data_IF_701593358770
#
_entry.id   IF_701593358770
#
_cell.length_a   1.000
_cell.length_b   1.000
_cell.length_c   1.000
_cell.angle_alpha   90.00
_cell.angle_beta   90.00
_cell.angle_gamma   90.00
#
_symmetry.space_group_name_H-M   'P 1'
#
loop_
_entity.id
_entity.type
_entity.pdbx_description
1 polymer ?
#
# COMPACT_ATOMS: atom_id res chain seq x y z
N UNK A 1 -12.62 17.42 11.05
CA UNK A 1 -11.79 16.32 11.81
C UNK A 1 -10.13 16.19 10.34
N UNK A 2 -9.37 15.77 11.20
CA UNK A 2 -8.05 16.04 10.33
C UNK A 2 -7.26 14.13 10.28
N UNK A 3 -6.71 13.78 9.06
CA UNK A 3 -6.10 12.51 9.66
C UNK A 3 -5.30 12.31 8.76
N UNK A 4 -4.36 11.49 9.30
CA UNK A 4 -2.58 10.85 8.81
C UNK A 4 -3.24 9.32 8.84
N UNK A 5 -2.87 9.28 7.50
CA UNK A 5 -2.62 7.70 7.21
C UNK A 5 -1.70 6.97 6.53
N UNK A 6 -1.33 5.59 7.32
CA UNK A 6 -0.23 5.42 6.79
C UNK A 6 -0.31 4.41 6.08
N UNK A 7 0.26 3.83 4.69
CA UNK A 7 -0.23 2.62 3.74
C UNK A 7 -1.44 2.15 3.92
N UNK A 8 -2.34 2.75 3.57
CA UNK A 8 -3.93 2.88 3.64
C UNK A 8 -4.22 1.62 5.04
N UNK A 9 -3.30 1.65 6.54
CA UNK A 9 -3.71 1.16 7.27
C UNK A 9 -3.81 -0.59 7.01
N UNK A 10 -3.11 -1.09 5.99
CA UNK A 10 -2.19 -2.27 5.86
C UNK A 10 -1.82 -3.17 7.24
N UNK A 11 -1.20 -2.38 8.12
CA UNK A 11 -0.68 -3.00 9.57
C UNK A 11 -1.92 -3.04 10.90
N UNK A 12 -2.80 -2.68 10.56
CA UNK A 12 -4.06 -2.49 11.04
C UNK A 12 -4.27 -3.91 11.91
N UNK A 13 -4.69 -4.12 13.12
CA UNK A 13 -5.25 -5.85 13.44
C UNK A 13 -6.80 -5.32 13.48
N UNK A 14 -6.92 -6.67 12.86
CA UNK A 14 -8.58 -7.26 12.57
C UNK A 14 -8.88 -8.32 13.40
N UNK A 15 -9.69 -8.44 14.34
CA UNK A 15 -9.79 -9.63 15.07
C UNK A 15 -11.48 -9.91 14.53
N UNK A 16 -11.76 -11.04 14.22
CA UNK A 16 -13.17 -11.45 13.52
C UNK A 16 -13.72 -12.80 14.54
N UNK A 17 -14.75 -12.59 14.99
CA UNK A 17 -15.23 -13.65 15.92
C UNK A 17 -16.51 -14.42 14.99
N UNK A 18 -16.34 -15.71 15.50
CA UNK A 18 -17.22 -16.37 14.84
C UNK A 18 -18.74 -16.77 15.32
N UNK A 19 -19.10 -15.79 16.22
CA UNK A 19 -20.32 -15.61 16.91
C UNK A 19 -21.10 -14.36 15.81
N UNK A 20 -20.77 -14.26 14.52
CA UNK A 20 -21.62 -13.30 13.70
C UNK A 20 -21.55 -11.72 14.43
N UNK A 21 -20.56 -11.59 15.18
CA UNK A 21 -20.36 -10.06 15.11
C UNK A 21 -19.89 -9.19 14.39
N UNK A 22 -19.83 -8.40 13.81
CA UNK A 22 -19.62 -7.31 13.08
C UNK A 22 -17.84 -7.25 13.40
N UNK A 23 -16.20 -7.55 12.06
CA UNK A 23 -15.05 -7.47 12.49
C UNK A 23 -14.83 -6.56 13.22
N UNK A 24 -13.88 -6.44 14.32
CA UNK A 24 -12.76 -5.25 15.00
C UNK A 24 -12.07 -4.76 14.29
N UNK A 25 -11.79 -3.70 13.45
CA UNK A 25 -11.03 -2.67 13.01
C UNK A 25 -9.65 -1.65 13.80
N UNK A 26 -8.41 -1.84 14.31
CA UNK A 26 -7.90 -1.26 15.61
C UNK A 26 -6.40 -0.75 14.42
N UNK A 27 -7.11 0.64 13.98
CA UNK A 27 -6.08 1.32 13.28
C UNK A 27 -4.65 2.53 14.20
N UNK A 28 -4.95 2.28 15.30
CA UNK A 28 -4.55 2.71 16.10
C UNK A 28 -2.92 2.97 15.64
N UNK A 29 -2.38 1.53 14.92
CA UNK A 29 -0.46 1.84 14.69
C UNK A 29 -0.64 2.74 13.40
N UNK A 30 -1.67 3.19 12.32
CA UNK A 30 -1.53 3.74 11.14
C UNK A 30 -2.25 4.70 10.92
N UNK A 31 -3.15 4.88 11.84
CA UNK A 31 -3.93 6.34 11.33
C UNK A 31 -3.49 7.23 12.72
N UNK A 32 -3.62 8.52 12.42
CA UNK A 32 -3.40 9.09 13.38
C UNK A 32 -4.71 10.45 13.76
N UNK A 33 -5.37 10.79 14.26
CA UNK A 33 -6.81 12.00 13.99
C UNK A 33 -6.68 13.02 15.30
N UNK A 34 -6.98 13.95 14.40
CA UNK A 34 -7.24 14.98 15.49
C UNK A 34 -8.35 16.04 14.98
N UNK A 35 -8.91 17.01 15.94
CA UNK A 35 -10.03 17.61 15.88
C UNK A 35 -9.70 19.37 16.20
N UNK A 36 -10.16 19.86 14.68
CA UNK A 36 -9.68 21.00 14.80
C UNK A 36 -10.67 21.81 15.64
N UNK A 37 -9.43 23.00 16.33
CA UNK A 37 -10.51 23.72 17.69
C UNK A 37 -11.97 24.10 17.35
N UNK A 38 -11.93 24.51 18.26
CA UNK A 38 -14.12 24.81 18.43
C UNK A 38 -13.48 26.75 17.50
N UNK A 39 -14.72 26.71 16.35
CA UNK A 39 -14.80 28.32 16.08
C UNK A 39 -13.98 28.31 14.60
N UNK A 40 -13.55 27.27 13.76
CA UNK A 40 -13.01 27.37 12.92
C UNK A 40 -13.55 25.87 12.27
N UNK A 41 -14.32 26.18 10.94
CA UNK A 41 -14.44 24.93 10.43
C UNK A 41 -13.66 24.79 9.12
N UNK A 42 -12.58 24.91 9.39
CA UNK A 42 -11.16 24.49 8.78
C UNK A 42 -10.04 24.43 9.42
N UNK A 43 -9.02 23.86 9.02
CA UNK A 43 -7.88 23.37 9.88
C UNK A 43 -6.75 25.04 8.36
N UNK A 44 -6.65 25.96 9.39
CA UNK A 44 -6.25 27.09 8.34
C UNK A 44 -4.84 27.03 9.05
N UNK A 45 -3.78 26.31 8.05
CA UNK A 45 -2.31 25.83 8.83
C UNK A 45 -1.81 27.65 7.78
N UNK A 46 -1.17 28.16 8.06
CA UNK A 46 -0.25 29.24 7.72
C UNK A 46 1.63 28.76 7.58
N UNK A 47 1.84 27.38 7.58
CA UNK A 47 3.15 26.81 7.82
C UNK A 47 3.39 26.09 6.65
N UNK A 48 4.06 25.56 6.43
CA UNK A 48 4.40 24.66 5.08
C UNK A 48 4.08 23.10 5.78
N UNK A 49 3.68 22.25 5.05
CA UNK A 49 3.28 20.63 5.25
C UNK A 49 5.00 20.51 5.36
N UNK A 50 5.09 19.89 6.16
CA UNK A 50 7.08 18.94 7.05
C UNK A 50 6.72 17.81 7.10
N UNK A 51 7.47 17.14 6.27
CA UNK A 51 8.12 15.34 5.77
C UNK A 51 8.90 14.62 6.53
N UNK A 52 9.30 13.65 6.96
CA UNK A 52 10.23 12.99 7.40
C UNK A 52 11.12 13.87 8.21
N UNK A 53 10.79 15.57 8.73
CA UNK A 53 11.37 15.86 9.50
C UNK A 53 10.97 17.32 9.76
N UNK A 54 11.66 18.26 10.67
CA UNK A 54 11.33 19.45 11.25
C UNK A 54 12.75 20.59 10.78
N UNK A 55 12.06 22.11 10.10
CA UNK A 55 12.59 22.33 9.56
C UNK A 55 13.28 23.23 11.15
N UNK A 56 12.64 23.14 12.36
CA UNK A 56 13.61 23.63 13.21
C UNK A 56 14.02 23.06 14.68
N UNK A 57 15.48 22.49 14.06
CA UNK A 57 16.09 21.84 14.85
C UNK A 57 16.60 21.93 16.29
N UNK A 58 15.80 22.90 17.04
CA UNK A 58 15.53 23.19 18.61
C UNK A 58 14.38 24.01 18.58
N UNK A 59 13.70 23.47 19.54
CA UNK A 59 12.46 24.19 19.67
C UNK A 59 11.99 23.83 20.96
N UNK A 60 11.56 25.31 21.68
CA UNK A 60 10.95 24.93 23.49
C UNK A 60 9.57 24.57 23.42
N UNK A 61 9.31 23.33 23.90
CA UNK A 61 8.30 22.85 23.82
C UNK A 61 6.99 23.16 24.73
N UNK A 62 7.33 23.87 25.73
CA UNK A 62 6.56 24.64 26.28
C UNK A 62 5.88 26.04 25.34
N UNK A 63 6.46 26.28 23.71
CA UNK A 63 5.65 27.17 23.06
C UNK A 63 4.80 26.81 22.67
N UNK A 64 4.22 25.83 22.19
CA UNK A 64 3.52 24.95 20.96
C UNK A 64 2.68 24.28 21.58
N UNK A 65 2.50 23.74 22.75
CA UNK A 65 1.35 23.24 23.91
C UNK A 65 1.21 21.95 22.52
N UNK A 66 1.87 21.37 22.36
CA UNK A 66 1.74 20.10 21.69
C UNK A 66 1.59 18.61 22.98
N UNK A 67 0.21 18.07 22.36
CA UNK A 67 -0.11 16.91 23.09
C UNK A 67 0.85 15.72 23.32
N UNK A 68 1.42 15.84 22.54
CA UNK A 68 2.69 14.51 21.90
C UNK A 68 3.80 15.52 20.95
N UNK A 69 4.72 15.32 21.17
CA UNK A 69 6.04 16.43 20.92
C UNK A 69 6.23 14.96 20.12
N UNK A 70 7.01 15.62 18.57
CA UNK A 70 7.33 14.14 17.61
C UNK A 70 9.08 14.74 18.48
N UNK A 71 9.41 14.36 19.46
CA UNK A 71 10.57 14.31 20.52
C UNK A 71 11.56 12.72 19.61
N UNK A 72 12.70 12.94 18.99
CA UNK A 72 13.23 11.71 18.11
C UNK A 72 14.10 12.09 17.32
N UNK A 73 14.41 11.00 16.08
CA UNK A 73 15.08 11.09 15.11
C UNK A 73 14.50 11.75 14.45
N UNK A 74 14.69 12.41 13.17
CA UNK A 74 14.10 12.77 11.56
C UNK A 74 13.90 11.14 11.30
N UNK A 75 12.75 10.90 10.31
CA UNK A 75 12.09 9.82 9.56
C UNK A 75 13.81 9.56 8.53
N UNK A 76 14.07 8.17 8.76
CA UNK A 76 15.13 7.77 7.72
C UNK A 76 14.75 6.65 7.28
N UNK A 77 14.21 6.69 5.84
CA UNK A 77 13.89 5.82 4.91
C UNK A 77 13.71 6.56 3.59
N UNK A 78 12.26 5.74 3.25
CA UNK A 78 11.51 6.21 1.87
C UNK A 78 9.96 6.46 1.89
N UNK A 79 9.43 7.32 1.36
CA UNK A 79 8.19 8.05 1.45
C UNK A 79 7.99 7.88 -0.06
N UNK A 80 6.74 7.52 -0.34
CA UNK A 80 6.05 7.95 -1.65
C UNK A 80 4.32 8.11 -1.48
N UNK A 81 4.26 8.13 -2.59
CA UNK A 81 2.44 8.26 -2.60
C UNK A 81 1.63 9.24 -1.51
N UNK A 82 2.52 10.47 -1.11
CA UNK A 82 1.92 11.13 -0.47
C UNK A 82 0.92 11.92 -0.93
N UNK A 83 -0.86 11.74 -0.38
CA UNK A 83 -2.06 12.23 -1.06
C UNK A 83 -1.90 13.36 0.60
N UNK A 84 -2.19 14.22 -0.22
CA UNK A 84 -2.83 15.51 0.90
C UNK A 84 -3.99 15.93 -0.08
N UNK A 85 -5.20 15.79 0.57
CA UNK A 85 -7.06 16.01 0.30
C UNK A 85 -7.17 15.85 -1.00
N UNK A 86 -6.56 14.52 -1.37
CA UNK A 86 -7.15 14.08 -2.94
C UNK A 86 -5.97 14.16 -3.82
N UNK A 87 -5.57 14.95 -3.60
CA UNK A 87 -4.15 15.38 -4.37
C UNK A 87 -2.70 14.49 -4.24
N UNK A 88 -2.39 14.44 -5.36
CA UNK A 88 -1.22 13.96 -5.32
C UNK A 88 -0.28 14.70 -5.07
N UNK A 89 1.28 15.02 -3.96
CA UNK A 89 2.55 15.95 -4.08
C UNK A 89 3.66 15.20 -5.08
N UNK A 90 4.45 16.07 -5.77
CA UNK A 90 5.99 15.18 -6.35
C UNK A 90 6.44 15.60 -5.34
N UNK A 91 6.85 14.39 -4.56
CA UNK A 91 7.97 14.19 -3.42
C UNK A 91 10.19 14.80 -4.23
N UNK A 92 9.63 14.50 -5.55
CA UNK A 92 11.16 14.94 -6.49
C UNK A 92 11.42 16.38 -6.55
N UNK A 93 10.35 16.87 -6.45
CA UNK A 93 10.53 18.40 -6.46
C UNK A 93 9.79 19.14 -5.28
N UNK A 94 10.86 18.99 -4.26
CA UNK A 94 9.87 19.56 -3.12
C UNK A 94 10.25 21.39 -2.81
N UNK A 95 9.61 22.42 -2.19
CA UNK A 95 9.98 23.96 -2.24
C UNK A 95 11.06 23.93 -1.51
N UNK A 96 11.12 23.00 -0.30
CA UNK A 96 12.66 22.91 0.56
C UNK A 96 12.90 21.84 0.72
N UNK A 97 14.36 20.93 0.91
CA UNK A 97 14.51 19.49 1.20
C UNK A 97 15.81 19.81 1.51
N UNK A 98 16.28 18.82 2.41
CA UNK A 98 17.37 18.71 3.14
C UNK A 98 17.83 16.98 3.63
N UNK A 99 18.99 16.68 3.31
CA UNK A 99 19.01 14.99 3.29
C UNK A 99 18.12 14.25 3.05
N UNK A 100 17.35 14.66 1.63
CA UNK A 100 16.48 13.81 0.79
C UNK A 100 17.32 14.01 -0.59
N UNK A 101 16.46 12.64 -1.52
CA UNK A 101 16.79 12.72 -2.97
C UNK A 101 15.69 11.90 -3.34
N UNK A 102 15.61 11.89 -5.13
CA UNK A 102 14.63 11.95 -5.36
C UNK A 102 14.51 10.38 -5.57
N UNK A 103 13.59 9.62 -5.60
CA UNK A 103 13.95 8.05 -5.49
C UNK A 103 13.54 7.12 -4.36
N UNK A 104 14.44 6.12 -4.14
CA UNK A 104 14.78 5.45 -2.89
C UNK A 104 16.29 4.53 -3.44
N UNK A 105 17.55 5.24 -3.18
CA UNK A 105 18.63 4.26 -3.39
C UNK A 105 18.55 2.80 -2.41
N UNK A 106 18.30 3.12 -1.46
CA UNK A 106 18.33 1.81 -0.30
C UNK A 106 17.65 0.80 -1.28
N UNK A 107 16.47 0.67 -1.60
CA UNK A 107 15.87 -0.29 -2.45
C UNK A 107 16.05 -0.45 -3.45
N UNK A 108 16.90 0.61 -4.76
CA UNK A 108 17.11 0.41 -6.10
C UNK A 108 18.23 0.05 -6.12
N UNK A 109 19.16 -0.25 -5.08
CA UNK A 109 20.13 -1.11 -4.53
C UNK A 109 20.12 -2.29 -4.78
N UNK A 110 19.12 -3.29 -3.46
CA UNK A 110 18.94 -3.94 -3.08
C UNK A 110 18.30 -4.79 -5.24
N UNK A 111 17.45 -4.50 -5.61
CA UNK A 111 16.91 -4.60 -6.66
C UNK A 111 17.84 -4.63 -7.91
N UNK A 112 19.21 -4.21 -7.85
CA UNK A 112 20.26 -4.07 -8.94
C UNK A 112 21.37 -5.26 -8.45
N UNK A 113 21.14 -5.17 -7.08
CA UNK A 113 22.59 -6.62 -6.78
C UNK A 113 21.84 -7.92 -6.98
N UNK A 114 20.74 -8.54 -6.58
CA UNK A 114 20.29 -9.68 -6.91
C UNK A 114 19.81 -9.76 -8.27
N UNK A 115 20.43 -11.47 -8.85
CA UNK A 115 20.77 -11.61 -10.05
C UNK A 115 18.65 -12.15 -10.56
N UNK A 116 18.43 -12.49 -9.45
CA UNK A 116 17.14 -12.92 -9.70
C UNK A 116 15.94 -12.20 -9.83
N UNK A 117 16.39 -10.68 -9.49
CA UNK A 117 15.37 -9.77 -9.47
C UNK A 117 16.13 -8.66 -10.85
N UNK A 118 17.21 -8.84 -10.95
CA UNK A 118 17.54 -7.89 -12.01
C UNK A 118 16.85 -7.34 -12.93
N UNK A 119 16.61 -6.03 -13.20
CA UNK A 119 15.78 -5.38 -14.06
C UNK A 119 14.41 -6.16 -14.20
N UNK A 120 14.05 -7.04 -13.49
CA UNK A 120 12.82 -8.15 -13.73
C UNK A 120 12.34 -8.50 -15.37
N UNK A 121 13.45 -8.08 -16.26
CA UNK A 121 13.66 -8.22 -17.33
C UNK A 121 12.86 -7.03 -18.49
N UNK A 122 12.34 -7.06 -19.31
CA UNK A 122 11.34 -6.14 -19.73
C UNK A 122 9.94 -6.55 -19.63
N UNK A 123 9.46 -6.97 -18.63
CA UNK A 123 8.31 -7.67 -18.35
C UNK A 123 7.54 -8.05 -16.82
N UNK A 124 8.41 -6.69 -16.02
CA UNK A 124 7.79 -6.61 -14.87
C UNK A 124 8.11 -5.08 -14.12
N UNK A 125 8.33 -5.20 -13.04
CA UNK A 125 9.06 -3.92 -12.19
C UNK A 125 9.88 -4.54 -11.01
N UNK A 126 10.48 -4.21 -10.63
CA UNK A 126 11.26 -4.22 -9.25
C UNK A 126 10.51 -3.80 -7.89
N UNK A 127 10.57 -4.96 -7.13
CA UNK A 127 9.72 -3.63 -6.06
C UNK A 127 10.99 -4.20 -4.69
N UNK A 128 11.53 -3.63 -4.10
CA UNK A 128 12.17 -3.70 -3.00
C UNK A 128 11.89 -3.00 -1.72
N UNK A 129 11.99 -4.17 -0.84
CA UNK A 129 12.30 -3.67 0.49
C UNK A 129 13.31 -3.64 1.21
N UNK A 130 13.94 -2.76 2.17
CA UNK A 130 14.96 -2.43 2.86
C UNK A 130 15.96 -3.58 3.02
N UNK A 131 15.12 -5.04 2.82
CA UNK A 131 16.05 -6.52 3.16
C UNK A 131 15.84 -7.38 1.82
N UNK A 132 15.03 -7.16 1.32
CA UNK A 132 14.43 -7.96 -0.08
C UNK A 132 13.71 -7.25 -0.94
N UNK A 133 14.60 -7.75 -2.45
CA UNK A 133 13.32 -7.56 -3.26
C UNK A 133 12.49 -8.64 -4.31
N UNK A 134 11.98 -8.22 -5.10
CA UNK A 134 10.84 -9.61 -5.38
C UNK A 134 10.25 -8.92 -7.02
N UNK A 135 10.30 -9.75 -8.33
CA UNK A 135 9.83 -8.68 -9.51
C UNK A 135 8.27 -9.23 -9.53
N UNK A 136 7.39 -7.82 -9.53
CA UNK A 136 5.91 -7.41 -10.15
C UNK A 136 6.08 -8.16 -11.36
N UNK A 137 5.51 -8.85 -12.18
CA UNK A 137 5.56 -9.21 -13.58
C UNK A 137 3.98 -8.59 -14.17
N UNK A 138 4.57 -8.23 -15.03
CA UNK A 138 3.07 -7.43 -16.09
C UNK A 138 2.14 -8.89 -16.68
N UNK A 139 0.85 -8.63 -16.83
CA UNK A 139 -0.09 -9.72 -17.30
C UNK A 139 0.67 -10.69 -18.25
N UNK A 140 0.55 -11.49 -18.14
CA UNK A 140 1.19 -12.72 -19.15
C UNK A 140 2.78 -12.98 -18.82
N UNK A 141 3.05 -12.87 -17.71
CA UNK A 141 4.06 -13.31 -17.14
C UNK A 141 5.07 -13.73 -16.32
N UNK A 142 5.49 -14.96 -15.85
CA UNK A 142 5.69 -15.21 -14.44
C UNK A 142 7.18 -15.98 -14.35
N UNK A 143 7.45 -16.41 -12.77
CA UNK A 143 8.57 -16.60 -12.06
C UNK A 143 9.34 -15.38 -11.73
N UNK A 144 10.40 -15.66 -10.49
CA UNK A 144 10.87 -14.73 -9.92
C UNK A 144 11.51 -13.79 -10.80
N UNK A 145 11.78 -13.91 -12.02
CA UNK A 145 12.74 -12.24 -12.87
C UNK A 145 11.22 -12.10 -13.82
N UNK A 146 10.42 -12.99 -14.26
CA UNK A 146 9.25 -12.44 -15.40
C UNK A 146 9.51 -12.93 -16.51
N UNK A 147 10.41 -13.83 -16.54
CA UNK A 147 11.11 -14.42 -17.95
C UNK A 147 9.90 -15.51 -18.44
N UNK A 148 9.28 -16.14 -17.82
CA UNK A 148 8.57 -17.17 -18.23
C UNK A 148 6.64 -16.88 -18.60
N UNK A 149 6.06 -17.22 -19.79
CA UNK A 149 5.05 -16.60 -19.95
C UNK A 149 4.05 -17.57 -19.31
N UNK A 150 2.71 -17.12 -19.09
CA UNK A 150 1.63 -17.81 -18.32
C UNK A 150 1.45 -18.70 -19.44
N UNK A 151 0.84 -19.63 -19.21
CA UNK A 151 -0.10 -21.03 -19.89
C UNK A 151 -1.54 -20.28 -19.78
N UNK A 152 -1.84 -20.11 -21.02
CA UNK A 152 -3.41 -19.53 -21.03
C UNK A 152 -4.45 -20.42 -20.49
N UNK A 153 -5.65 -20.79 -20.32
CA UNK A 153 -6.77 -21.50 -20.16
C UNK A 153 -7.95 -21.47 -20.28
N UNK A 154 -8.58 -22.05 -21.94
CA UNK A 154 -9.64 -22.22 -22.34
C UNK A 154 -10.23 -22.91 -21.47
N UNK A 155 -11.77 -22.01 -20.74
CA UNK A 155 -13.15 -22.46 -20.71
C UNK A 155 -14.07 -22.80 -21.12
N UNK A 156 -14.43 -23.85 -21.31
CA UNK A 156 -15.79 -24.35 -21.69
C UNK A 156 -17.45 -24.24 -21.28
N UNK A 157 -18.36 -23.92 -21.79
CA UNK A 157 -19.90 -23.74 -20.87
C UNK A 157 -19.57 -25.09 -19.31
N UNK A 158 -20.09 -24.54 -18.35
CA UNK A 158 -19.58 -24.58 -16.88
C UNK A 158 -18.59 -25.54 -16.78
N UNK A 159 -17.40 -25.12 -16.88
CA UNK A 159 -15.63 -25.62 -16.77
C UNK A 159 -15.19 -24.87 -15.51
N UNK A 160 -14.48 -24.74 -14.62
CA UNK A 160 -14.10 -23.85 -13.84
C UNK A 160 -12.90 -24.55 -13.33
N UNK A 161 -12.00 -23.60 -12.35
CA UNK A 161 -10.82 -23.94 -11.60
C UNK A 161 -11.33 -23.40 -10.24
N UNK A 162 -10.96 -24.38 -9.42
CA UNK A 162 -11.28 -23.96 -7.70
C UNK A 162 -9.73 -24.04 -7.34
N UNK A 163 -9.37 -23.11 -6.57
CA UNK A 163 -8.21 -23.62 -5.99
C UNK A 163 -8.11 -23.43 -4.61
N UNK A 164 -7.93 -23.99 -3.76
CA UNK A 164 -8.24 -23.63 -2.12
C UNK A 164 -6.99 -23.77 -1.32
N UNK A 165 -6.70 -22.51 -0.55
CA UNK A 165 -5.87 -21.62 -0.28
C UNK A 165 -5.35 -22.57 0.81
N UNK A 166 -4.21 -23.18 1.50
CA UNK A 166 -3.68 -23.49 2.79
C UNK A 166 -3.27 -22.61 3.62
N UNK A 167 -3.47 -21.68 3.70
CA UNK A 167 -3.31 -20.72 4.48
C UNK A 167 -4.25 -19.01 4.47
N UNK A 168 -4.15 -18.23 5.57
CA UNK A 168 -5.15 -17.14 5.28
C UNK A 168 -4.34 -15.99 4.63
N UNK A 169 -5.19 -16.19 3.90
CA UNK A 169 -5.03 -14.73 3.39
C UNK A 169 -4.87 -13.46 3.78
N UNK A 170 -4.24 -11.80 3.33
CA UNK A 170 -4.15 -11.07 4.23
C UNK A 170 -5.55 -10.59 4.52
N UNK A 171 -5.65 -10.13 5.01
CA UNK A 171 -7.28 -9.92 6.21
C UNK A 171 -7.77 -8.43 5.15
N UNK A 172 -7.05 -7.44 4.60
CA UNK A 172 -7.24 -6.07 3.78
C UNK A 172 -7.09 -5.72 2.51
N UNK A 173 -5.81 -6.70 2.33
CA UNK A 173 -5.56 -6.31 0.47
C UNK A 173 -5.25 -7.58 0.12
N UNK A 174 -6.40 -7.43 -0.94
CA UNK A 174 -6.23 -8.71 -2.09
C UNK A 174 -6.00 -7.51 -3.33
N UNK A 175 -4.76 -8.01 -4.37
CA UNK A 175 -4.76 -7.55 -5.11
C UNK A 175 -4.36 -8.67 -6.38
N UNK A 176 -5.77 -8.47 -7.12
CA UNK A 176 -5.80 -9.64 -8.40
C UNK A 176 -5.40 -9.08 -9.59
N UNK A 177 -4.55 -9.50 -10.69
CA UNK A 177 -4.23 -9.47 -12.01
C UNK A 177 -4.36 -10.89 -12.96
N UNK A 178 -5.55 -10.29 -13.90
CA UNK A 178 -6.04 -11.09 -14.89
C UNK A 178 -5.98 -10.69 -16.59
N UNK A 179 -5.87 -11.53 -17.06
CA UNK A 179 -5.72 -11.56 -18.69
C UNK A 179 -6.97 -12.17 -18.92
N UNK A 180 -8.38 -11.90 -20.12
CA UNK A 180 -9.12 -12.82 -20.59
C UNK A 180 -9.50 -12.01 -21.59
N UNK A 181 -9.81 -13.37 -22.78
CA UNK A 181 -10.42 -12.76 -23.87
C UNK A 181 -12.09 -13.80 -23.94
N UNK A 182 -12.82 -13.12 -23.79
CA UNK A 182 -14.13 -13.34 -24.84
C UNK A 182 -15.14 -12.54 -25.67
N UNK A 183 -16.17 -13.77 -26.29
CA UNK A 183 -16.81 -13.28 -27.21
C UNK A 183 -18.71 -13.07 -26.27
N UNK A 184 -18.88 -13.49 -25.25
CA UNK A 184 -19.79 -13.56 -24.56
C UNK A 184 -19.96 -12.32 -23.82
N UNK A 185 -21.62 -11.62 -23.82
CA UNK A 185 -21.45 -10.10 -22.87
C UNK A 185 -22.11 -10.12 -21.53
N UNK A 186 -21.11 -11.63 -20.81
CA UNK A 186 -21.70 -11.82 -19.62
C UNK A 186 -21.22 -13.28 -18.90
N UNK A 187 -20.40 -13.07 -17.75
CA UNK A 187 -19.67 -14.46 -17.66
C UNK A 187 -19.56 -14.21 -16.15
N UNK A 188 -19.01 -14.99 -15.08
CA UNK A 188 -18.51 -14.56 -14.00
C UNK A 188 -16.42 -15.35 -14.54
N UNK A 189 -15.87 -14.30 -14.07
CA UNK A 189 -13.92 -14.44 -14.17
C UNK A 189 -13.44 -14.71 -13.06
N UNK A 190 -13.65 -14.80 -12.03
CA UNK A 190 -13.19 -14.90 -10.92
C UNK A 190 -13.96 -14.37 -9.74
N UNK A 191 -14.01 -15.83 -8.76
CA UNK A 191 -14.52 -16.20 -7.23
C UNK A 191 -13.61 -16.13 -5.98
N UNK A 192 -13.97 -15.32 -5.44
CA UNK A 192 -13.21 -15.28 -4.03
C UNK A 192 -14.43 -15.65 -2.69
N UNK A 193 -14.00 -16.81 -2.33
CA UNK A 193 -15.71 -17.25 -0.70
C UNK A 193 -14.78 -17.72 -0.03
N UNK A 194 -15.14 -17.28 1.10
CA UNK A 194 -14.73 -18.26 2.47
C UNK A 194 -15.46 -19.39 2.16
N UNK A 195 -14.79 -20.37 3.38
CA UNK A 195 -15.30 -21.99 3.51
C UNK A 195 -16.94 -22.07 3.24
N UNK A 196 -17.41 -21.06 3.95
CA UNK A 196 -19.34 -21.68 4.08
C UNK A 196 -20.05 -20.27 3.10
N UNK A 197 -18.97 -19.72 1.98
CA UNK A 197 -19.72 -19.04 1.08
C UNK A 197 -20.69 -17.78 1.85
N UNK A 198 -19.99 -17.39 2.77
CA UNK A 198 -20.79 -16.29 3.39
C UNK A 198 -20.30 -14.71 2.95
N UNK A 199 -18.98 -15.08 2.69
CA UNK A 199 -18.15 -13.75 1.98
C UNK A 199 -17.93 -14.25 1.21
N UNK A 200 -17.94 -13.09 0.20
CA UNK A 200 -17.35 -13.34 -1.71
C UNK A 200 -17.13 -11.87 -2.27
N UNK A 201 -16.22 -12.23 -2.89
CA UNK A 201 -15.89 -11.04 -4.06
C UNK A 201 -15.90 -11.93 -5.61
N UNK A 202 -16.55 -11.02 -6.42
CA UNK A 202 -16.97 -12.15 -7.37
C UNK A 202 -16.10 -10.78 -8.51
N UNK A 203 -15.64 -11.10 -9.50
CA UNK A 203 -15.41 -10.18 -10.93
C UNK A 203 -16.00 -11.06 -12.33
N UNK A 204 -17.17 -10.29 -13.06
CA UNK A 204 -17.74 -10.64 -14.20
C UNK A 204 -17.83 -9.76 -15.46
#
# INVERSE_FOLDING_TARGET
TVKLIVDFCKSAEITEMEDGTPPSFDDSSCQATGTVPPFNEYLNVNAPLQIGGWYIEQFEPNQFKWKTMPIGKPFDGCIRNLFHNSKLYDLAHPGLSRHSVPGCPQTDEICNNQESTFRCWEHGTCVGSFTEARCQCNPGWTGPGCMTRTVPTTFKQQSYVKYALSFEPDKYSTQIQLRFRTRESQGELFRVSDQHNREYAILE
#
